data_IF_229140830162
#
_entry.id   IF_229140830162
#
_cell.length_a   1.000
_cell.length_b   1.000
_cell.length_c   1.000
_cell.angle_alpha   90.00
_cell.angle_beta   90.00
_cell.angle_gamma   90.00
#
_symmetry.space_group_name_H-M   'P 1'
#
loop_
_entity.id
_entity.type
_entity.pdbx_description
1 polymer ?
#
# COMPACT_ATOMS: atom_id res chain seq x y z
N UNK A 1 -12.93 -8.29 1.06
CA UNK A 1 -11.39 -8.04 0.82
C UNK A 1 -11.16 -8.18 -0.48
N UNK A 2 -10.49 -7.49 -1.20
CA UNK A 2 -9.47 -7.12 -2.24
C UNK A 2 -8.76 -8.10 -2.20
N UNK A 3 -8.28 -8.48 -3.45
CA UNK A 3 -7.18 -9.46 -4.06
C UNK A 3 -5.61 -9.49 -3.17
N UNK A 4 -5.39 -7.92 -3.28
CA UNK A 4 -4.07 -7.00 -2.21
C UNK A 4 -4.01 -7.56 -0.45
N UNK A 5 -5.49 -7.39 -0.30
CA UNK A 5 -5.91 -7.95 0.99
C UNK A 5 -5.50 -9.31 1.30
N UNK A 6 -5.88 -10.41 0.48
CA UNK A 6 -5.95 -11.73 0.51
C UNK A 6 -4.44 -12.10 0.21
N UNK A 7 -3.62 -11.65 -0.40
CA UNK A 7 -1.99 -12.08 -0.79
C UNK A 7 -1.34 -11.28 0.43
N UNK A 8 -1.68 -10.42 1.34
CA UNK A 8 -1.30 -10.09 2.39
C UNK A 8 -1.76 -11.27 3.60
N UNK A 9 -2.89 -11.27 3.66
CA UNK A 9 -3.45 -12.08 4.70
C UNK A 9 -2.93 -13.76 4.49
N UNK A 10 -2.77 -13.92 3.72
CA UNK A 10 -2.26 -15.49 2.65
C UNK A 10 -0.76 -15.37 3.41
N UNK A 11 -0.16 -14.20 3.08
CA UNK A 11 1.55 -14.38 3.10
C UNK A 11 1.78 -14.33 4.42
N UNK A 12 0.89 -13.65 5.39
CA UNK A 12 0.82 -13.79 6.88
C UNK A 12 0.73 -14.73 7.50
N UNK A 13 -0.19 -15.39 7.13
CA UNK A 13 -0.56 -17.03 7.60
C UNK A 13 0.39 -18.01 7.32
N UNK A 14 0.92 -18.04 5.80
CA UNK A 14 2.58 -18.69 6.09
C UNK A 14 3.49 -18.20 6.78
N UNK A 15 3.74 -17.60 6.88
CA UNK A 15 4.99 -17.11 8.35
C UNK A 15 4.81 -17.46 9.69
N UNK A 16 3.28 -17.21 9.45
CA UNK A 16 3.09 -17.28 11.22
C UNK A 16 3.34 -16.44 12.62
N UNK A 17 3.24 -16.21 13.66
CA UNK A 17 3.15 -15.59 14.82
C UNK A 17 2.48 -14.17 14.93
N UNK A 18 3.16 -13.64 15.19
CA UNK A 18 2.80 -12.27 15.79
C UNK A 18 2.82 -11.19 14.66
N UNK A 19 1.48 -10.80 14.10
CA UNK A 19 1.57 -9.71 13.30
C UNK A 19 0.91 -8.09 13.47
N UNK A 20 1.44 -7.19 13.04
CA UNK A 20 1.17 -5.72 12.96
C UNK A 20 0.81 -5.50 11.37
N UNK A 21 -0.53 -5.10 11.57
CA UNK A 21 -0.85 -3.94 9.99
C UNK A 21 -0.35 -3.01 10.45
N UNK A 22 0.43 -2.32 9.74
CA UNK A 22 0.40 -1.07 10.19
C UNK A 22 -0.27 0.16 8.80
N UNK A 23 -0.80 0.87 9.16
CA UNK A 23 -1.82 1.86 8.03
C UNK A 23 -3.17 0.66 8.02
N UNK A 24 -3.55 0.26 8.79
CA UNK A 24 -4.74 -1.05 8.91
C UNK A 24 -5.80 -0.27 8.49
N UNK A 25 -5.95 1.28 8.56
CA UNK A 25 -7.69 1.30 8.22
C UNK A 25 -8.72 1.41 8.72
N UNK A 26 -9.89 0.84 8.71
CA UNK A 26 -10.84 0.00 9.35
C UNK A 26 -10.78 -0.95 10.16
N UNK A 27 -9.44 -1.36 10.02
CA UNK A 27 -9.18 -2.84 10.20
C UNK A 27 -9.78 -4.05 9.75
N UNK A 28 -10.13 -4.29 8.85
CA UNK A 28 -10.63 -5.27 7.71
C UNK A 28 -9.33 -6.19 7.59
N UNK A 29 -8.27 -5.96 7.32
CA UNK A 29 -7.34 -7.42 7.46
C UNK A 29 -7.71 -7.95 8.91
N UNK A 30 -7.34 -7.10 9.67
CA UNK A 30 -7.11 -7.19 11.12
C UNK A 30 -8.05 -8.68 11.56
N UNK A 31 -9.53 -7.91 11.11
CA UNK A 31 -10.64 -8.91 11.35
C UNK A 31 -10.55 -9.87 11.02
N UNK A 32 -10.36 -9.80 9.31
CA UNK A 32 -9.94 -10.95 9.25
C UNK A 32 -8.86 -12.11 8.88
N UNK A 33 -8.04 -12.02 9.56
CA UNK A 33 -7.06 -12.98 10.18
C UNK A 33 -7.15 -13.14 11.69
N UNK A 34 -7.86 -12.62 12.29
CA UNK A 34 -8.30 -12.72 13.69
C UNK A 34 -9.32 -13.93 13.43
N UNK A 35 -10.12 -13.90 12.84
CA UNK A 35 -11.12 -14.56 12.11
C UNK A 35 -10.59 -16.16 11.84
N UNK A 36 -9.36 -15.92 11.08
CA UNK A 36 -8.53 -17.09 10.45
C UNK A 36 -7.71 -17.65 11.27
N UNK A 37 -7.62 -17.32 13.00
CA UNK A 37 -6.52 -17.65 13.77
C UNK A 37 -5.58 -17.14 13.96
N UNK A 38 -5.35 -16.07 13.19
CA UNK A 38 -4.02 -15.28 13.17
C UNK A 38 -4.25 -14.22 14.63
N UNK A 39 -2.64 -14.38 15.55
CA UNK A 39 -2.35 -13.28 16.44
C UNK A 39 -1.86 -11.91 15.62
N UNK A 40 -3.44 -10.96 15.19
CA UNK A 40 -3.08 -9.81 14.43
C UNK A 40 -3.58 -8.80 15.45
N UNK A 41 -2.59 -7.52 15.21
CA UNK A 41 -3.31 -6.20 15.62
C UNK A 41 -2.76 -5.19 14.06
N UNK A 42 -3.41 -4.38 14.27
CA UNK A 42 -3.66 -2.60 13.81
C UNK A 42 -3.01 -1.60 14.11
N UNK A 43 -2.27 -0.68 13.25
CA UNK A 43 -1.93 0.50 13.90
C UNK A 43 -2.36 1.77 13.22
N UNK A 44 -3.24 2.71 13.65
CA UNK A 44 -3.56 3.35 12.37
C UNK A 44 -3.64 4.70 12.38
N UNK A 45 -3.24 5.62 11.98
CA UNK A 45 -3.33 7.53 12.34
C UNK A 45 -4.75 8.21 12.75
N UNK A 46 -5.84 7.60 12.27
CA UNK A 46 -7.41 8.02 12.04
C UNK A 46 -7.26 9.51 11.82
N UNK A 47 -6.75 10.24 10.71
CA UNK A 47 -6.51 11.47 9.97
C UNK A 47 -8.10 11.54 9.88
N UNK A 48 -8.43 13.07 10.68
CA UNK A 48 -9.95 14.24 10.26
C UNK A 48 -10.21 13.88 9.08
N UNK A 49 -11.66 13.31 8.82
CA UNK A 49 -12.58 13.50 7.30
C UNK A 49 -12.41 11.72 6.72
N UNK A 50 -11.29 10.92 8.15
CA UNK A 50 -11.61 9.12 7.79
C UNK A 50 -12.39 8.84 8.39
N UNK A 51 -13.23 7.68 7.87
CA UNK A 51 -14.39 6.55 8.97
C UNK A 51 -13.76 5.79 9.63
N UNK A 52 -12.22 5.29 8.89
CA UNK A 52 -11.49 4.52 9.54
C UNK A 52 -11.90 4.27 11.05
N UNK A 53 -11.78 5.06 11.89
CA UNK A 53 -11.73 4.88 13.32
C UNK A 53 -13.23 4.60 13.85
N UNK A 54 -13.88 5.23 13.06
CA UNK A 54 -15.94 4.38 13.30
C UNK A 54 -15.99 2.59 12.76
N UNK A 55 -15.16 2.56 11.84
CA UNK A 55 -15.14 1.39 11.63
C UNK A 55 -14.32 0.48 11.77
N UNK A 56 -13.35 0.53 12.40
CA UNK A 56 -12.78 -0.11 13.87
C UNK A 56 -13.24 -0.33 15.18
N UNK A 57 -14.31 0.39 15.50
CA UNK A 57 -14.90 0.42 16.61
C UNK A 57 -16.29 -0.41 16.47
N UNK A 58 -17.13 -0.19 15.26
CA UNK A 58 -18.12 -0.84 14.55
C UNK A 58 -17.75 -2.73 14.70
N UNK A 59 -16.38 -3.14 14.24
CA UNK A 59 -16.05 -4.28 14.36
C UNK A 59 -15.50 -4.86 15.74
N UNK A 60 -15.56 -3.95 16.87
CA UNK A 60 -14.93 -4.29 18.04
C UNK A 60 -13.45 -4.15 18.22
N UNK A 61 -12.64 -3.37 17.00
CA UNK A 61 -11.00 -3.75 17.08
C UNK A 61 -10.47 -3.02 18.05
N UNK A 62 -11.13 -1.43 17.88
CA UNK A 62 -10.69 -0.50 18.19
C UNK A 62 -10.08 -0.64 19.75
N UNK A 63 -9.05 -0.14 20.30
CA UNK A 63 -8.26 0.18 21.50
C UNK A 63 -8.14 -1.73 21.91
N UNK A 64 -8.45 -2.33 21.62
CA UNK A 64 -7.72 -3.60 21.67
C UNK A 64 -6.73 -4.23 20.88
N UNK A 65 -7.24 -4.70 19.36
CA UNK A 65 -6.32 -4.91 18.37
C UNK A 65 -5.70 -3.76 17.55
N UNK A 66 -6.65 -2.71 17.48
CA UNK A 66 -6.54 -1.73 16.65
C UNK A 66 -6.14 -0.48 17.51
N UNK A 67 -4.97 0.20 17.64
CA UNK A 67 -4.61 1.36 18.30
C UNK A 67 -4.45 2.27 17.32
N UNK A 68 -4.56 3.78 18.13
CA UNK A 68 -3.74 4.98 17.08
C UNK A 68 -2.19 5.03 17.25
N UNK A 69 -1.90 5.34 16.40
CA UNK A 69 -0.53 5.88 16.24
C UNK A 69 -0.21 6.82 17.20
N UNK A 70 0.83 7.49 18.09
CA UNK A 70 1.47 8.64 19.01
C UNK A 70 1.33 9.51 18.30
N UNK A 71 1.65 10.23 18.71
CA UNK A 71 2.39 11.60 18.51
C UNK A 71 3.68 11.28 17.17
N UNK A 72 4.01 12.07 17.10
CA UNK A 72 5.28 12.08 16.00
C UNK A 72 5.68 10.52 15.50
N UNK A 73 4.41 9.52 15.29
CA UNK A 73 4.46 8.33 14.38
C UNK A 73 4.96 7.17 15.46
N UNK A 74 4.94 7.04 16.68
CA UNK A 74 5.10 6.07 17.34
C UNK A 74 4.04 5.24 17.26
N UNK A 75 4.39 3.97 17.14
CA UNK A 75 3.99 3.09 17.03
C UNK A 75 3.26 2.34 18.41
N UNK A 76 2.20 2.36 18.50
CA UNK A 76 1.51 1.84 20.15
C UNK A 76 1.92 0.34 20.52
N UNK A 77 3.08 -0.36 20.67
CA UNK A 77 3.48 -1.38 21.22
C UNK A 77 4.95 -1.08 21.27
N UNK A 78 5.37 -2.51 21.82
CA UNK A 78 6.78 -2.38 22.64
C UNK A 78 8.03 -2.88 21.75
N UNK A 79 8.58 -2.54 21.88
CA UNK A 79 9.86 -3.08 20.88
C UNK A 79 9.70 -4.32 21.09
N UNK A 80 10.68 -5.22 19.65
CA UNK A 80 10.86 -6.41 19.25
C UNK A 80 9.36 -7.66 19.23
N UNK A 81 8.42 -6.61 18.93
CA UNK A 81 6.60 -7.13 19.75
C UNK A 81 6.43 -8.35 18.27
N UNK A 82 6.57 -7.71 17.51
CA UNK A 82 5.97 -8.68 16.03
C UNK A 82 7.50 -9.68 15.10
N UNK A 83 6.63 -10.75 15.12
CA UNK A 83 7.15 -11.68 13.86
C UNK A 83 7.02 -10.77 12.68
N UNK A 84 6.16 -10.22 12.24
CA UNK A 84 5.91 -9.73 10.90
C UNK A 84 5.13 -8.22 10.91
N UNK A 85 5.44 -7.24 10.65
CA UNK A 85 4.32 -5.99 9.68
C UNK A 85 4.49 -6.27 8.40
N UNK A 86 2.65 -5.99 8.22
CA UNK A 86 1.95 -6.11 6.69
C UNK A 86 1.63 -4.33 6.34
N UNK A 87 2.17 -4.13 5.52
CA UNK A 87 1.15 -2.20 5.12
C UNK A 87 0.93 -2.35 3.77
N UNK A 88 -0.01 -2.09 3.20
CA UNK A 88 -0.86 -1.98 2.17
C UNK A 88 -1.56 -0.93 2.21
N UNK A 89 -0.54 0.08 1.03
CA UNK A 89 -1.42 1.30 0.96
C UNK A 89 -1.11 2.37 1.34
N UNK A 90 -0.07 2.53 2.21
CA UNK A 90 0.14 3.85 2.95
C UNK A 90 1.27 3.92 2.86
N UNK A 91 2.55 3.58 2.81
CA UNK A 91 3.80 4.22 2.50
C UNK A 91 3.88 5.21 1.69
N UNK A 92 3.43 5.50 0.42
CA UNK A 92 2.86 6.70 -0.41
C UNK A 92 2.24 8.03 0.55
N UNK A 93 1.54 7.73 1.77
CA UNK A 93 0.91 8.82 2.15
C UNK A 93 1.70 9.16 3.10
N UNK A 94 3.23 8.52 4.10
CA UNK A 94 3.66 8.99 5.20
C UNK A 94 4.95 10.17 4.99
N UNK A 95 5.41 10.80 5.46
CA UNK A 95 5.82 12.24 5.40
C UNK A 95 7.04 12.02 5.09
N UNK A 96 7.62 11.45 6.57
CA UNK A 96 8.42 10.89 6.83
C UNK A 96 9.03 9.22 7.14
N UNK A 97 9.06 8.86 5.68
CA UNK A 97 9.38 7.27 5.47
C UNK A 97 10.73 6.58 6.35
N UNK A 98 11.77 7.57 6.22
CA UNK A 98 12.85 7.29 8.15
C UNK A 98 12.17 6.75 9.29
N UNK A 99 11.35 7.74 9.29
CA UNK A 99 11.20 7.98 11.15
C UNK A 99 9.56 6.37 10.86
N UNK A 100 9.09 6.18 10.12
CA UNK A 100 8.24 4.83 9.76
C UNK A 100 8.93 3.76 9.92
N UNK A 101 9.79 3.98 9.09
CA UNK A 101 11.15 2.57 8.94
C UNK A 101 11.43 2.11 10.09
N UNK A 102 12.04 3.27 11.27
CA UNK A 102 12.49 2.93 12.16
C UNK A 102 11.31 2.30 13.07
N UNK A 103 10.61 3.04 13.22
CA UNK A 103 9.52 2.55 14.46
C UNK A 103 8.87 0.47 13.63
N UNK A 104 8.99 0.61 12.57
CA UNK A 104 8.80 -0.66 12.28
C UNK A 104 9.94 -1.49 12.53
N UNK A 105 10.99 -1.22 12.55
CA UNK A 105 12.08 -1.99 12.80
C UNK A 105 12.29 -1.70 14.87
N UNK A 106 11.97 -1.03 15.10
CA UNK A 106 11.71 -1.39 16.82
C UNK A 106 10.84 -2.73 17.04
N UNK A 107 9.42 -2.25 16.88
CA UNK A 107 8.79 -3.06 17.33
C UNK A 107 9.10 -4.35 16.04
N UNK A 108 9.29 -4.61 15.41
CA UNK A 108 10.15 -6.63 14.85
C UNK A 108 10.63 -6.43 15.69
N UNK A 109 10.57 -8.06 16.15
CA UNK A 109 11.53 -9.26 17.03
C UNK A 109 13.24 -9.32 15.60
N UNK A 110 13.99 -9.89 16.55
CA UNK A 110 15.21 -10.11 15.53
C UNK A 110 14.88 -10.95 14.81
N UNK A 111 15.45 -10.65 13.33
CA UNK A 111 14.37 -11.62 11.77
C UNK A 111 13.51 -11.48 11.79
N UNK A 112 12.75 -10.32 11.92
CA UNK A 112 11.10 -10.72 11.91
C UNK A 112 11.09 -9.82 10.53
N UNK A 113 9.78 -9.49 9.81
CA UNK A 113 9.77 -9.38 8.30
C UNK A 113 8.64 -8.19 8.72
N UNK A 114 8.95 -7.57 7.38
CA UNK A 114 7.85 -6.43 6.49
C UNK A 114 7.41 -6.72 5.38
N UNK A 115 6.16 -7.02 4.87
CA UNK A 115 5.59 -6.72 3.64
C UNK A 115 5.11 -5.66 3.39
N UNK A 116 5.36 -4.99 2.72
CA UNK A 116 5.25 -3.46 1.99
C UNK A 116 4.46 -3.67 0.24
N UNK A 117 3.37 -3.00 -0.05
CA UNK A 117 2.90 -3.23 -0.85
C UNK A 117 2.08 -1.30 -0.79
N UNK A 118 2.71 -1.18 -2.17
CA UNK A 118 2.33 0.37 -2.50
C UNK A 118 2.75 0.98 -3.82
N UNK A 119 2.62 1.87 -4.40
CA UNK A 119 3.33 2.38 -6.08
C UNK A 119 4.43 3.50 -5.30
N UNK A 120 4.99 3.91 -6.16
CA UNK A 120 6.35 4.40 -6.51
C UNK A 120 5.88 6.01 -7.14
N UNK A 121 6.57 6.98 -7.55
CA UNK A 121 6.54 7.66 -8.56
C UNK A 121 6.89 7.20 -9.88
N UNK A 122 7.07 6.13 -10.06
CA UNK A 122 7.82 5.56 -11.16
C UNK A 122 5.91 5.01 -12.25
N UNK A 123 4.84 4.73 -11.57
CA UNK A 123 3.84 4.15 -11.81
C UNK A 123 3.37 5.00 -13.29
N UNK A 124 2.40 4.60 -14.54
CA UNK A 124 2.19 5.42 -15.15
C UNK A 124 0.54 6.30 -14.98
N UNK A 125 -0.02 5.31 -14.48
CA UNK A 125 -1.30 6.08 -13.43
C UNK A 125 -1.66 6.34 -12.11
N UNK A 126 -1.85 7.56 -11.63
CA UNK A 126 -1.90 7.86 -10.49
C UNK A 126 -3.20 7.18 -9.93
N UNK A 127 -2.96 6.49 -9.01
CA UNK A 127 -3.95 5.31 -8.44
C UNK A 127 -5.33 6.06 -8.10
N UNK A 128 -5.07 7.07 -7.46
CA UNK A 128 -5.90 7.73 -6.71
C UNK A 128 -7.30 8.44 -7.25
N UNK A 129 -6.75 8.92 -8.10
CA UNK A 129 -7.53 9.89 -9.33
C UNK A 129 -7.72 8.74 -10.13
N UNK A 130 -6.87 7.87 -10.84
CA UNK A 130 -7.25 7.47 -12.18
C UNK A 130 -6.65 7.87 -13.47
N UNK A 131 -5.55 9.03 -13.46
CA UNK A 131 -5.61 9.87 -14.41
C UNK A 131 -3.94 9.23 -14.54
N UNK A 132 -3.38 9.26 -15.72
CA UNK A 132 -1.86 8.90 -16.11
C UNK A 132 -1.44 9.77 -16.16
N UNK A 133 0.23 9.81 -15.79
CA UNK A 133 0.99 10.59 -15.81
C UNK A 133 0.38 11.53 -14.24
N UNK A 134 -0.39 11.90 -14.07
CA UNK A 134 -0.60 13.37 -12.97
C UNK A 134 0.58 14.18 -12.33
N UNK A 135 0.95 12.86 -11.60
CA UNK A 135 1.58 13.03 -10.05
C UNK A 135 3.12 13.08 -11.29
N UNK A 136 3.14 12.93 -12.08
CA UNK A 136 4.84 13.92 -12.36
C UNK A 136 4.67 15.11 -12.58
N UNK A 137 4.08 15.50 -12.88
CA UNK A 137 3.67 17.43 -13.04
C UNK A 137 4.25 17.61 -11.78
N UNK A 138 4.73 18.85 -12.04
CA UNK A 138 4.81 19.88 -10.73
C UNK A 138 3.64 19.84 -9.82
N UNK A 139 3.77 19.99 -8.56
CA UNK A 139 2.83 20.29 -7.72
C UNK A 139 2.36 21.46 -7.77
N UNK A 140 0.83 21.92 -7.91
CA UNK A 140 0.26 23.22 -8.04
C UNK A 140 0.53 23.81 -9.35
N UNK A 141 0.99 23.17 -10.25
CA UNK A 141 1.08 23.46 -11.34
C UNK A 141 -0.04 24.07 -12.31
N UNK A 142 0.11 24.89 -13.27
CA UNK A 142 -1.48 25.24 -14.09
C UNK A 142 -1.76 24.08 -15.00
N UNK A 143 -0.07 23.46 -15.66
CA UNK A 143 -0.32 22.95 -16.68
C UNK A 143 -0.71 21.11 -15.97
N UNK A 144 -0.32 20.99 -15.04
CA UNK A 144 -1.02 19.62 -14.39
C UNK A 144 -2.79 19.49 -14.32
N UNK A 145 -2.65 20.71 -13.33
CA UNK A 145 -4.29 21.36 -13.64
C UNK A 145 -4.76 21.15 -15.12
N UNK A 146 -4.74 21.91 -16.21
CA UNK A 146 -5.46 21.76 -17.44
C UNK A 146 -5.07 20.49 -18.07
N UNK A 147 -4.25 19.92 -17.87
CA UNK A 147 -4.21 18.02 -18.32
C UNK A 147 -5.03 17.44 -17.52
N UNK A 148 -4.89 17.35 -16.00
CA UNK A 148 -6.23 16.80 -15.56
C UNK A 148 -7.91 17.14 -15.49
N UNK A 149 -8.04 18.36 -16.11
CA UNK A 149 -9.18 18.74 -16.23
C UNK A 149 -9.41 18.09 -17.68
N UNK A 150 -8.74 18.39 -18.73
CA UNK A 150 -8.92 17.83 -20.13
C UNK A 150 -8.66 16.38 -20.17
N UNK A 151 -8.35 15.49 -19.51
CA UNK A 151 -8.50 13.98 -19.48
C UNK A 151 -9.71 13.60 -18.49
N UNK A 152 -10.29 14.37 -17.50
CA UNK A 152 -11.20 14.52 -16.85
C UNK A 152 -12.66 14.70 -17.45
N UNK A 153 -12.85 15.29 -18.21
CA UNK A 153 -13.39 16.49 -19.60
C UNK A 153 -13.34 15.01 -20.27
N UNK A 154 -12.46 14.42 -20.72
CA UNK A 154 -12.66 13.66 -21.61
C UNK A 154 -13.25 11.91 -20.83
N UNK A 155 -13.80 11.91 -19.73
CA UNK A 155 -14.44 10.56 -19.14
C UNK A 155 -13.08 9.77 -18.45
N UNK A 156 -12.06 10.56 -18.54
CA UNK A 156 -11.06 9.72 -17.14
C UNK A 156 -11.39 9.85 -15.93
N UNK A 157 -10.63 9.32 -15.15
CA UNK A 157 -10.79 9.63 -13.94
C UNK A 157 -11.44 8.73 -12.85
N UNK A 158 -11.16 8.52 -11.63
CA UNK A 158 -12.23 7.55 -10.12
C UNK A 158 -13.09 8.58 -9.80
N UNK A 159 -14.06 8.02 -9.06
CA UNK A 159 -15.28 9.13 -8.27
C UNK A 159 -15.81 10.21 -9.00
N UNK A 160 -15.89 10.03 -9.67
CA UNK A 160 -16.66 11.07 -10.66
C UNK A 160 -17.58 12.16 -10.58
N UNK A 161 -18.50 11.26 -9.11
CA UNK A 161 -20.07 11.41 -8.73
C UNK A 161 -19.34 12.88 -7.97
N UNK A 162 -17.99 12.87 -7.14
CA UNK A 162 -17.95 13.51 -5.91
C UNK A 162 -17.17 15.31 -6.53
N UNK A 163 -17.67 15.46 -7.28
CA UNK A 163 -18.28 17.05 -7.67
C UNK A 163 -18.89 17.66 -9.02
N UNK A 164 -19.41 18.53 -8.95
CA UNK A 164 -20.35 18.41 -9.78
C UNK A 164 -19.94 19.04 -11.44
N UNK A 165 -18.72 18.92 -11.42
CA UNK A 165 -18.19 19.17 -13.06
C UNK A 165 -16.72 18.53 -13.21
N UNK A 166 -16.13 18.48 -13.98
CA UNK A 166 -15.01 17.89 -14.31
C UNK A 166 -14.13 19.15 -13.65
N UNK A 167 -13.99 20.25 -13.96
CA UNK A 167 -12.94 21.41 -13.48
C UNK A 167 -12.84 21.33 -11.64
N UNK A 168 -14.12 21.37 -11.36
CA UNK A 168 -14.43 21.30 -10.01
C UNK A 168 -13.66 19.94 -9.62
N UNK A 169 -14.18 18.60 -9.90
CA UNK A 169 -13.51 17.35 -9.45
C UNK A 169 -11.69 17.57 -9.91
N UNK A 170 -11.37 17.84 -10.63
CA UNK A 170 -9.75 18.31 -10.67
C UNK A 170 -9.08 18.82 -9.97
N UNK A 171 -9.84 20.32 -9.48
CA UNK A 171 -8.81 21.10 -8.62
C UNK A 171 -8.89 19.77 -6.67
N UNK A 172 -10.41 19.20 -6.52
CA UNK A 172 -10.59 19.02 -5.52
C UNK A 172 -9.65 17.74 -5.16
N UNK A 173 -9.41 16.83 -6.30
CA UNK A 173 -8.66 15.55 -6.72
C UNK A 173 -7.17 15.90 -6.51
N UNK A 174 -6.46 17.16 -7.12
CA UNK A 174 -4.84 17.61 -7.16
C UNK A 174 -4.67 18.11 -6.09
N UNK A 175 -5.93 19.00 -5.37
CA UNK A 175 -5.75 19.09 -3.94
C UNK A 175 -5.13 18.07 -2.41
N UNK A 176 -6.40 17.06 -2.47
CA UNK A 176 -6.01 16.22 -2.33
C UNK A 176 -4.69 15.53 -2.17
N UNK A 177 -4.45 14.78 -3.12
CA UNK A 177 -3.60 14.25 -3.84
C UNK A 177 -2.10 14.93 -2.96
N UNK A 178 -2.27 16.71 -3.45
CA UNK A 178 -1.11 17.34 -2.94
C UNK A 178 -0.94 17.23 -1.66
N UNK A 179 -2.10 17.40 -0.81
CA UNK A 179 -1.84 17.04 0.76
C UNK A 179 -1.87 15.89 1.47
N UNK A 180 -2.09 14.70 0.47
CA UNK A 180 -1.59 13.63 1.40
C UNK A 180 -0.79 12.16 0.68
N UNK A 181 -0.17 12.61 -0.48
CA UNK A 181 0.55 11.92 -1.40
C UNK A 181 2.18 12.40 -0.94
N UNK A 182 2.99 11.30 -0.84
CA UNK A 182 4.49 11.43 -1.19
C UNK A 182 5.00 10.20 -1.96
N UNK A 183 4.63 10.89 -3.18
CA UNK A 183 5.57 10.11 -4.09
C UNK A 183 7.10 9.82 -4.27
N UNK A 184 7.90 8.71 -3.71
CA UNK A 184 9.07 8.57 -4.28
C UNK A 184 9.62 7.77 -5.21
N UNK A 185 10.69 7.84 -5.84
CA UNK A 185 11.18 6.44 -6.58
C UNK A 185 11.63 5.48 -6.02
N UNK A 186 11.20 4.61 -7.28
CA UNK A 186 11.80 2.55 -6.29
C UNK A 186 12.78 3.26 -5.85
N UNK A 187 13.79 4.05 -6.55
CA UNK A 187 15.34 4.27 -6.03
C UNK A 187 15.30 4.29 -4.62
N UNK A 188 14.80 5.67 -4.41
CA UNK A 188 14.12 6.14 -3.26
C UNK A 188 13.77 5.51 -1.76
N UNK A 189 12.83 5.22 -2.41
CA UNK A 189 12.33 3.87 -1.58
C UNK A 189 13.25 2.45 -1.06
N UNK A 190 13.98 1.89 -2.14
CA UNK A 190 14.82 0.69 -1.25
C UNK A 190 15.72 1.66 -0.57
N UNK A 191 16.65 2.89 -0.99
CA UNK A 191 17.63 3.71 -0.39
C UNK A 191 17.22 3.30 1.56
N UNK A 192 15.81 3.56 1.86
CA UNK A 192 15.26 4.08 2.84
C UNK A 192 14.97 2.96 3.74
N UNK A 193 14.76 1.63 2.88
CA UNK A 193 14.64 0.47 3.22
C UNK A 193 15.60 -0.18 4.11
N UNK A 194 16.33 -0.10 3.25
CA UNK A 194 18.02 -1.06 2.91
C UNK A 194 18.99 0.06 4.34
N UNK A 195 18.35 0.75 4.94
CA UNK A 195 19.13 1.46 6.15
C UNK A 195 19.08 0.54 7.13
N UNK A 196 17.62 -0.38 7.30
CA UNK A 196 17.40 -1.07 8.61
C UNK A 196 17.14 -2.17 8.29
N UNK A 197 16.76 -2.87 6.98
CA UNK A 197 16.45 -3.85 6.12
C UNK A 197 17.18 -4.87 5.15
N UNK A 198 17.06 -5.81 5.28
CA UNK A 198 17.68 -6.61 4.26
C UNK A 198 16.31 -6.68 3.45
N UNK A 199 16.23 -6.03 2.03
CA UNK A 199 15.12 -5.62 1.24
C UNK A 199 15.13 -6.09 0.17
N UNK A 200 13.76 -7.02 -0.66
CA UNK A 200 14.15 -7.04 -2.19
C UNK A 200 12.73 -7.53 -2.74
N UNK A 201 12.70 -6.84 -3.59
CA UNK A 201 11.47 -6.96 -4.85
C UNK A 201 10.78 -8.58 -5.20
N UNK A 202 9.46 -8.59 -4.70
CA UNK A 202 8.57 -10.04 -4.82
C UNK A 202 7.20 -9.89 -5.75
N UNK A 203 7.99 -8.74 -6.08
CA UNK A 203 6.41 -8.20 -7.55
C UNK A 203 5.81 -9.70 -8.06
N UNK A 204 7.02 -10.37 -8.82
CA UNK A 204 6.93 -11.92 -9.47
C UNK A 204 5.85 -12.51 -8.66
N UNK A 205 6.07 -13.07 -6.94
CA UNK A 205 5.02 -14.14 -6.55
C UNK A 205 3.99 -13.65 -6.53
N UNK A 206 3.47 -11.45 -6.25
CA UNK A 206 2.16 -10.92 -6.22
C UNK A 206 1.55 -11.26 -7.61
N UNK A 207 1.90 -11.25 -8.85
CA UNK A 207 1.85 -11.56 -10.03
C UNK A 207 1.25 -12.83 -10.21
N UNK A 208 2.25 -13.63 -9.60
CA UNK A 208 1.60 -15.93 -9.43
C UNK A 208 0.48 -15.28 -8.77
N UNK A 209 0.38 -15.06 -7.60
CA UNK A 209 -0.93 -14.79 -6.72
C UNK A 209 -1.79 -14.50 -7.53
N UNK A 210 -1.53 -13.20 -7.88
CA UNK A 210 -2.91 -12.50 -9.05
C UNK A 210 -3.41 -13.58 -9.87
N UNK A 211 -2.46 -13.94 -10.51
CA UNK A 211 -3.02 -14.99 -12.05
C UNK A 211 -3.54 -16.01 -11.28
N UNK A 212 -3.03 -16.49 -10.11
CA UNK A 212 -3.96 -18.36 -9.54
C UNK A 212 -5.39 -18.11 -8.68
N UNK A 213 -5.23 -16.80 -8.38
CA UNK A 213 -6.05 -16.74 -7.32
C UNK A 213 -7.86 -16.82 -7.91
N UNK A 214 -8.36 -17.35 -8.85
CA UNK A 214 -8.95 -17.71 -9.65
C UNK A 214 -8.42 -19.35 -10.69
N UNK A 215 -9.52 -20.40 -10.00
CA UNK A 215 -8.91 -21.38 -10.99
C UNK A 215 -9.84 -21.05 -12.72
N UNK A 216 -8.45 -21.58 -12.98
CA UNK A 216 -9.14 -21.26 -14.94
C UNK A 216 -8.08 -21.88 -15.79
N UNK A 217 -7.95 -22.27 -16.84
CA UNK A 217 -6.96 -22.86 -18.11
C UNK A 217 -6.00 -21.81 -18.24
N UNK A 218 -6.68 -20.57 -18.94
CA UNK A 218 -6.45 -19.87 -19.23
C UNK A 218 -5.14 -19.00 -18.61
N UNK A 219 -6.07 -18.71 -17.61
CA UNK A 219 -4.68 -17.97 -16.42
C UNK A 219 -3.76 -18.46 -15.66
N UNK A 220 -3.79 -20.08 -15.48
CA UNK A 220 -2.80 -20.96 -15.64
C UNK A 220 -1.66 -20.74 -16.78
N UNK A 221 -2.19 -21.04 -17.59
CA UNK A 221 -1.36 -20.67 -19.10
C UNK A 221 -0.67 -19.07 -18.97
N UNK A 222 -1.52 -17.82 -19.08
CA UNK A 222 -0.93 -16.80 -19.00
C UNK A 222 -0.06 -16.66 -17.51
N UNK A 223 -0.15 -17.12 -16.49
CA UNK A 223 1.12 -17.43 -15.16
C UNK A 223 2.46 -17.94 -15.81
N UNK A 224 2.23 -19.27 -16.19
CA UNK A 224 3.44 -19.99 -17.37
C UNK A 224 3.83 -19.40 -17.75
N UNK A 225 3.67 -18.44 -18.97
CA UNK A 225 4.02 -17.37 -19.97
C UNK A 225 4.30 -16.17 -19.31
N UNK A 226 3.73 -15.64 -18.44
CA UNK A 226 4.15 -14.14 -17.62
C UNK A 226 5.52 -14.38 -16.93
N UNK A 227 5.75 -15.50 -16.15
CA UNK A 227 6.36 -16.00 -15.11
C UNK A 227 8.01 -16.85 -15.79
N UNK A 228 7.55 -17.32 -17.09
CA UNK A 228 9.07 -18.15 -17.79
C UNK A 228 9.76 -17.04 -17.83
N UNK A 229 11.03 -17.56 -18.10
CA UNK A 229 12.79 -17.34 -18.25
C UNK A 229 12.43 -16.17 -19.48
N UNK A 230 13.09 -14.98 -18.94
CA UNK A 230 13.02 -13.89 -19.77
C UNK A 230 12.05 -13.06 -20.12
N UNK A 231 10.75 -13.72 -19.74
CA UNK A 231 9.26 -12.96 -20.10
C UNK A 231 9.03 -12.16 -18.73
N UNK A 232 9.55 -13.01 -17.81
CA UNK A 232 9.07 -12.88 -16.07
C UNK A 232 9.73 -11.38 -16.02
N UNK A 233 10.85 -11.30 -16.20
CA UNK A 233 12.07 -9.71 -15.85
C UNK A 233 10.26 -8.57 -16.75
N UNK A 234 10.33 -8.37 -17.81
CA UNK A 234 9.56 -7.70 -18.43
C UNK A 234 8.37 -7.54 -18.07
N UNK A 235 7.71 -8.83 -17.64
CA UNK A 235 6.30 -8.40 -17.09
C UNK A 235 6.07 -8.00 -15.41
N UNK A 236 7.27 -8.03 -14.59
CA UNK A 236 7.65 -7.44 -14.15
C UNK A 236 7.98 -6.48 -14.10
N UNK A 237 8.60 -5.81 -14.68
CA UNK A 237 9.13 -4.57 -15.33
C UNK A 237 7.71 -3.79 -15.68
N UNK A 238 6.79 -3.86 -16.35
CA UNK A 238 5.60 -3.09 -16.81
C UNK A 238 4.64 -3.18 -15.57
N UNK A 239 4.59 -4.21 -15.01
CA UNK A 239 3.93 -4.04 -13.43
C UNK A 239 3.89 -2.94 -12.29
N UNK A 240 5.55 -2.83 -12.38
CA UNK A 240 5.89 -1.54 -11.49
C UNK A 240 5.12 -0.13 -12.24
N UNK A 241 5.21 -0.79 -13.46
CA UNK A 241 4.72 0.85 -14.52
C UNK A 241 2.86 1.11 -14.39
N UNK A 242 2.24 -0.13 -13.92
CA UNK A 242 1.18 -0.12 -13.71
C UNK A 242 0.61 -0.27 -12.75
N UNK A 243 1.23 -0.47 -11.83
CA UNK A 243 0.46 -0.89 -10.31
C UNK A 243 1.39 -0.34 -9.60
N UNK A 244 1.99 -1.03 -8.53
CA UNK A 244 2.95 -0.82 -7.86
C UNK A 244 3.97 -2.16 -6.85
N UNK A 245 4.68 -1.40 -5.98
CA UNK A 245 5.94 -2.31 -6.01
C UNK A 245 5.69 -3.29 -4.85
N UNK A 246 5.99 -4.48 -4.55
CA UNK A 246 5.90 -5.81 -3.58
C UNK A 246 7.26 -5.69 -2.49
N UNK A 247 7.83 -5.12 -1.80
CA UNK A 247 8.70 -5.08 -0.83
C UNK A 247 8.88 -6.34 0.22
N UNK A 248 8.90 -7.41 -0.02
CA UNK A 248 9.74 -7.46 1.56
C UNK A 248 11.21 -7.49 2.21
N UNK A 249 11.22 -6.97 3.37
CA UNK A 249 12.22 -6.94 3.90
C UNK A 249 12.23 -7.56 5.28
N UNK A 250 13.74 -7.64 5.83
CA UNK A 250 13.80 -8.67 6.91
C UNK A 250 14.86 -7.66 8.05
N UNK A 251 14.52 -7.62 9.12
CA UNK A 251 14.89 -6.87 10.22
C UNK A 251 16.52 -7.49 10.07
N UNK A 252 17.42 -6.16 10.32
CA UNK A 252 19.06 -6.71 10.28
C UNK A 252 19.06 -7.16 11.55
#
# INVERSE_FOLDING_TARGET
MDVTNRFVLDWARRRGGRVLDYGCGGGELVAAGRAAGLEIFGAEVFYAGSNARQEAANRGLLGDAVREIGECGSIPFPDEHFDLVTSNQVMEHVDDLDAVLREIHRVLKPGGSVLSVFPSADVWREGHIGIPFSHWFRKGSRLRFHYTWALRAAGLGTWKDQAPNARQWAINKLDWIDAYTRYRTRTEILAAYRRYFFSELCERDYIRYRLLDRPGGVRRALARVALAPGIGAAAVALFRKLAFLVIVSRKR
#
